data_IF_276788897426
#
_entry.id   IF_276788897426
#
_cell.length_a   1.000
_cell.length_b   1.000
_cell.length_c   1.000
_cell.angle_alpha   90.00
_cell.angle_beta   90.00
_cell.angle_gamma   90.00
#
_symmetry.space_group_name_H-M   'P 1'
#
loop_
_entity.id
_entity.type
_entity.pdbx_description
1 polymer ?
#
# COMPACT_ATOMS: atom_id res chain seq x y z
N UNK A 1 -17.81 -10.64 19.05
CA UNK A 1 -17.46 -9.34 19.32
C UNK A 1 -16.20 -8.39 18.32
N UNK A 2 -16.62 -7.68 17.85
CA UNK A 2 -16.20 -6.60 17.13
C UNK A 2 -15.08 -6.79 17.86
N UNK A 3 -13.54 -7.01 17.34
CA UNK A 3 -12.13 -6.74 18.24
C UNK A 3 -11.78 -5.22 17.40
N UNK A 4 -11.41 -4.87 18.40
CA UNK A 4 -11.18 -3.22 18.58
C UNK A 4 -9.83 -3.24 17.64
N UNK A 5 -9.55 -2.57 16.65
CA UNK A 5 -8.01 -2.47 15.77
C UNK A 5 -7.49 -1.62 16.87
N UNK A 6 -7.99 -1.08 17.64
CA UNK A 6 -6.81 0.08 18.23
C UNK A 6 -5.84 -0.84 19.31
N UNK A 7 -6.01 -1.97 19.17
CA UNK A 7 -5.17 -2.86 20.32
C UNK A 7 -3.63 -3.38 18.80
N UNK A 8 -4.30 -3.46 17.52
CA UNK A 8 -3.27 -3.39 16.37
C UNK A 8 -1.45 -3.32 16.78
N UNK A 9 -0.49 -3.63 16.46
CA UNK A 9 0.71 -3.60 16.47
C UNK A 9 1.26 -2.10 15.87
N UNK A 10 0.26 -1.66 14.58
CA UNK A 10 1.01 -0.94 14.07
C UNK A 10 0.04 0.30 14.24
N UNK A 11 -0.50 0.39 15.50
CA UNK A 11 -1.42 1.51 16.08
C UNK A 11 -0.73 2.08 17.43
N UNK A 12 -0.13 2.94 17.25
CA UNK A 12 -0.11 3.88 18.31
C UNK A 12 -0.77 3.75 19.67
N UNK A 13 0.40 3.35 20.48
CA UNK A 13 -0.53 2.88 22.52
C UNK A 13 -0.54 4.62 22.69
N UNK A 14 -0.02 5.80 22.72
CA UNK A 14 -0.10 7.04 22.90
C UNK A 14 -1.26 7.97 21.84
N UNK A 15 -1.29 9.06 22.82
CA UNK A 15 -2.36 10.15 21.81
C UNK A 15 -3.71 9.95 21.85
N UNK A 16 -4.32 11.08 21.07
CA UNK A 16 -5.75 10.70 21.73
C UNK A 16 -6.16 9.71 20.48
N UNK A 17 -7.58 9.71 20.47
CA UNK A 17 -8.20 8.37 19.72
C UNK A 17 -8.62 8.90 18.96
N UNK A 18 -8.67 10.06 18.38
CA UNK A 18 -8.44 10.51 16.76
C UNK A 18 -7.11 10.37 15.67
N UNK A 19 -5.93 10.72 16.82
CA UNK A 19 -4.68 10.75 16.63
C UNK A 19 -4.42 9.41 16.22
N UNK A 20 -4.57 8.39 17.01
CA UNK A 20 -4.63 6.75 16.96
C UNK A 20 -5.37 6.06 15.57
N UNK A 21 -6.83 6.33 15.45
CA UNK A 21 -7.49 5.69 14.37
C UNK A 21 -7.15 6.75 13.16
N UNK A 22 -6.20 7.83 12.76
CA UNK A 22 -5.83 8.39 11.75
C UNK A 22 -4.42 7.92 11.19
N UNK A 23 -3.55 7.64 11.97
CA UNK A 23 -2.55 6.69 12.02
C UNK A 23 -2.72 5.50 11.76
N UNK A 24 -3.37 4.58 12.28
CA UNK A 24 -3.84 3.29 12.41
C UNK A 24 -4.66 3.01 10.65
N UNK A 25 -5.65 4.16 10.45
CA UNK A 25 -6.27 3.84 8.98
C UNK A 25 -5.19 3.62 8.53
N UNK A 26 -3.92 4.59 8.24
CA UNK A 26 -2.81 4.67 7.10
C UNK A 26 -2.14 3.07 7.34
N UNK A 27 -2.38 2.46 7.75
CA UNK A 27 -1.30 1.05 8.09
C UNK A 27 0.10 1.37 7.80
N UNK A 28 1.08 2.20 7.98
CA UNK A 28 1.88 2.85 8.03
C UNK A 28 2.90 1.98 7.39
N UNK A 29 3.20 0.69 8.14
CA UNK A 29 4.30 -0.60 7.88
C UNK A 29 3.78 -1.24 6.57
N UNK A 30 2.57 -1.03 6.03
CA UNK A 30 2.18 -1.76 4.82
C UNK A 30 2.11 -0.87 3.64
N UNK A 31 2.01 0.55 4.15
CA UNK A 31 2.16 1.64 3.61
C UNK A 31 3.40 1.78 2.55
N UNK A 32 4.03 2.03 3.71
CA UNK A 32 5.39 1.99 3.91
C UNK A 32 6.05 0.97 2.74
N UNK A 33 5.88 -0.34 2.77
CA UNK A 33 6.26 -1.48 2.28
C UNK A 33 5.80 -1.08 0.48
N UNK A 34 4.72 -0.45 0.15
CA UNK A 34 4.56 -0.43 -1.36
C UNK A 34 5.10 0.80 -1.88
N UNK A 35 5.23 2.05 -1.10
CA UNK A 35 6.25 2.96 -1.66
C UNK A 35 7.67 2.80 -1.67
N UNK A 36 8.33 1.68 -0.91
CA UNK A 36 9.54 0.95 -1.15
C UNK A 36 9.25 0.54 -2.37
N UNK A 37 8.34 -0.02 -3.30
CA UNK A 37 8.36 -0.82 -4.21
C UNK A 37 8.50 -0.26 -5.23
N UNK A 38 8.09 1.35 -4.98
CA UNK A 38 8.02 2.28 -6.29
C UNK A 38 9.19 2.69 -6.45
N UNK A 39 10.38 2.75 -4.96
CA UNK A 39 11.65 3.39 -4.87
C UNK A 39 12.38 2.08 -5.51
N UNK A 40 12.01 1.20 -5.76
CA UNK A 40 12.65 -0.17 -6.05
C UNK A 40 13.17 0.32 -7.69
N UNK A 41 11.57 0.13 -8.16
CA UNK A 41 11.18 0.76 -9.87
C UNK A 41 12.06 1.81 -9.83
N UNK A 42 12.07 2.77 -9.45
CA UNK A 42 12.77 3.97 -9.60
C UNK A 42 14.49 4.36 -9.30
N UNK A 43 14.36 3.31 -8.62
CA UNK A 43 16.40 3.17 -8.77
C UNK A 43 16.58 2.14 -9.84
N UNK A 44 15.94 1.82 -10.04
CA UNK A 44 16.38 0.39 -11.55
C UNK A 44 16.38 1.67 -12.93
N UNK A 45 15.85 2.85 -12.62
CA UNK A 45 15.93 3.58 -14.06
C UNK A 45 16.70 4.65 -13.94
N UNK A 46 16.74 5.73 -14.93
CA UNK A 46 17.73 7.27 -15.02
C UNK A 46 17.14 7.78 -13.51
N UNK A 47 18.17 8.20 -12.34
CA UNK A 47 17.09 8.56 -11.25
C UNK A 47 17.13 9.75 -11.40
N UNK A 48 15.74 10.17 -10.76
CA UNK A 48 15.36 11.96 -10.05
C UNK A 48 14.99 11.99 -9.16
N UNK A 49 15.45 12.70 -8.50
CA UNK A 49 14.92 12.67 -6.86
C UNK A 49 13.60 13.19 -6.75
N UNK A 50 13.25 14.11 -7.50
CA UNK A 50 11.93 14.96 -7.43
C UNK A 50 10.98 13.91 -7.71
N UNK A 51 11.44 13.47 -9.12
CA UNK A 51 10.36 12.27 -9.68
C UNK A 51 9.84 10.86 -8.43
N UNK A 52 11.30 10.84 -7.83
CA UNK A 52 11.20 9.84 -6.77
C UNK A 52 10.33 10.49 -5.85
N UNK A 53 10.45 11.40 -5.48
CA UNK A 53 9.38 11.93 -4.06
C UNK A 53 8.27 12.08 -4.87
N UNK A 54 8.08 13.00 -5.96
CA UNK A 54 6.34 12.47 -6.20
C UNK A 54 5.85 11.49 -6.71
N UNK A 55 6.17 10.13 -7.03
CA UNK A 55 5.53 8.78 -7.67
C UNK A 55 5.17 8.51 -5.51
N UNK A 56 6.34 8.53 -4.78
CA UNK A 56 6.44 8.28 -3.68
C UNK A 56 5.26 8.90 -2.60
N UNK A 57 4.89 10.05 -2.89
CA UNK A 57 3.85 11.43 -2.45
C UNK A 57 2.43 10.52 -2.99
N UNK A 58 2.74 10.41 -4.83
CA UNK A 58 1.05 9.79 -5.05
C UNK A 58 1.08 8.29 -4.61
N UNK A 59 1.88 7.84 -4.37
CA UNK A 59 1.49 6.18 -4.00
C UNK A 59 0.95 6.26 -2.64
N UNK A 60 1.64 6.81 -1.61
CA UNK A 60 0.73 7.55 -0.16
C UNK A 60 -0.36 7.56 -0.38
N UNK A 61 -0.65 8.72 -1.15
CA UNK A 61 -2.04 8.96 -0.79
C UNK A 61 -3.22 8.02 -1.96
N UNK A 62 -2.65 7.90 -2.86
CA UNK A 62 -3.61 6.57 -3.36
C UNK A 62 -3.81 5.21 -2.75
N UNK A 63 -2.76 4.43 -2.58
CA UNK A 63 -2.95 3.72 -1.22
C UNK A 63 -3.01 3.85 -0.28
N UNK A 64 -1.81 4.66 0.28
CA UNK A 64 -1.86 5.03 1.83
C UNK A 64 -2.91 5.23 2.20
N UNK A 65 -3.51 6.06 1.96
CA UNK A 65 -4.85 7.30 2.55
C UNK A 65 -6.32 6.70 1.40
N UNK A 66 -6.25 6.67 0.31
CA UNK A 66 -7.28 6.60 -0.41
C UNK A 66 -7.78 5.20 -0.27
N UNK A 67 -7.06 3.74 -0.71
CA UNK A 67 -7.40 2.60 -0.68
C UNK A 67 -7.88 2.23 1.11
N UNK A 68 -7.09 2.30 1.90
CA UNK A 68 -7.63 2.33 3.45
C UNK A 68 -8.57 3.13 3.73
N UNK A 69 -8.92 4.50 3.31
CA UNK A 69 -10.58 5.02 3.72
C UNK A 69 -11.23 3.83 2.99
N UNK A 70 -11.20 3.28 1.43
CA UNK A 70 -12.13 2.60 0.95
C UNK A 70 -12.35 1.11 1.36
N UNK A 71 -11.10 0.62 1.78
CA UNK A 71 -12.08 -0.39 2.79
C UNK A 71 -12.29 -0.34 4.30
N UNK A 72 -12.28 0.65 4.62
CA UNK A 72 -13.43 1.18 6.19
C UNK A 72 -14.29 1.17 5.62
N UNK A 73 -14.92 1.63 4.39
CA UNK A 73 -15.94 1.83 3.57
C UNK A 73 -17.06 0.34 2.93
N UNK A 74 -16.30 -0.22 2.27
CA UNK A 74 -16.40 -1.71 1.67
C UNK A 74 -16.81 -2.41 2.64
N UNK A 75 -16.18 -3.27 3.68
CA UNK A 75 -15.77 -4.01 4.58
C UNK A 75 -17.07 -3.89 5.15
N UNK A 76 -17.58 -5.21 5.15
CA UNK A 76 -19.13 -5.63 6.14
C UNK A 76 -18.70 -5.82 7.37
N UNK A 77 -17.12 -5.81 7.83
CA UNK A 77 -16.61 -5.28 9.13
C UNK A 77 -16.40 -4.09 9.15
N UNK A 78 -16.82 -3.23 10.45
CA UNK A 78 -16.43 -1.81 10.54
C UNK A 78 -15.17 -1.83 11.92
N UNK A 79 -13.86 -2.23 11.15
CA UNK A 79 -12.77 -2.36 12.30
C UNK A 79 -12.27 -1.47 12.90
N UNK A 80 -12.87 0.05 13.03
CA UNK A 80 -12.37 1.62 13.31
C UNK A 80 -13.75 1.82 14.03
N UNK A 81 -14.61 1.48 13.90
CA UNK A 81 -16.15 1.55 14.60
C UNK A 81 -16.65 2.63 13.86
N UNK A 82 -17.69 3.45 14.76
CA UNK A 82 -18.83 3.93 13.43
C UNK A 82 -18.05 5.58 12.96
N UNK A 83 -17.54 5.17 12.03
CA UNK A 83 -17.05 6.39 11.57
C UNK A 83 -17.80 7.24 10.34
N UNK A 84 -17.78 8.06 10.52
CA UNK A 84 -18.66 9.73 9.58
C UNK A 84 -18.01 8.62 7.90
N UNK A 85 -18.83 8.22 7.13
CA UNK A 85 -19.24 7.71 5.78
C UNK A 85 -18.73 9.12 5.03
N UNK A 86 -18.99 9.95 5.44
CA UNK A 86 -19.01 11.37 4.46
C UNK A 86 -17.75 11.72 4.25
N UNK A 87 -17.47 11.71 5.86
CA UNK A 87 -15.14 12.20 6.04
C UNK A 87 -14.71 11.11 5.50
N UNK A 88 -14.86 9.99 5.50
CA UNK A 88 -14.19 8.40 4.79
C UNK A 88 -14.16 9.05 3.39
N UNK A 89 -15.53 9.42 3.12
CA UNK A 89 -15.34 9.68 1.57
C UNK A 89 -14.44 11.03 1.42
N UNK A 90 -14.69 12.04 1.81
CA UNK A 90 -14.19 12.85 1.16
C UNK A 90 -12.82 12.94 1.06
N UNK A 91 -12.22 12.41 2.57
CA UNK A 91 -10.69 12.00 2.67
C UNK A 91 -10.13 11.66 1.35
N UNK A 92 -11.15 10.24 1.24
CA UNK A 92 -10.40 9.62 0.32
C UNK A 92 -10.16 10.07 -1.39
N UNK A 93 -11.25 11.00 -1.55
CA UNK A 93 -11.43 11.71 -2.95
C UNK A 93 -10.74 12.66 -3.08
N UNK A 94 -10.33 13.34 -2.39
CA UNK A 94 -9.17 14.69 -2.02
C UNK A 94 -8.08 13.78 -2.05
N UNK A 95 -7.31 12.77 -1.78
CA UNK A 95 -6.31 11.73 -1.81
C UNK A 95 -5.80 11.58 -3.23
N UNK A 96 -7.19 10.97 -3.41
CA UNK A 96 -6.93 9.96 -4.74
C UNK A 96 -6.74 11.63 -5.43
N UNK A 97 -7.73 12.33 -5.53
CA UNK A 97 -7.21 13.72 -6.65
C UNK A 97 -6.00 14.34 -6.78
N UNK A 98 -5.37 14.36 -5.73
CA UNK A 98 -4.06 14.88 -5.12
C UNK A 98 -3.54 14.00 -5.99
N UNK A 99 -3.35 12.68 -5.49
CA UNK A 99 -2.75 11.35 -6.76
C UNK A 99 -2.92 11.66 -7.74
N UNK A 100 -4.27 12.06 -8.55
CA UNK A 100 -3.77 12.21 -10.08
C UNK A 100 -3.80 13.31 -10.42
N UNK A 101 -3.72 14.27 -9.88
CA UNK A 101 -2.70 15.60 -10.51
C UNK A 101 -1.28 15.46 -10.48
N UNK A 102 -0.91 14.33 -9.75
CA UNK A 102 0.62 14.47 -9.92
C UNK A 102 0.77 13.55 -10.68
N UNK A 103 0.01 12.16 -10.96
CA UNK A 103 0.60 11.53 -12.04
C UNK A 103 0.14 12.09 -13.50
N UNK A 104 -1.11 12.44 -13.66
CA UNK A 104 -1.77 12.79 -15.08
C UNK A 104 -0.74 14.03 -15.32
N UNK A 105 -0.02 14.77 -14.18
CA UNK A 105 0.92 16.00 -14.47
C UNK A 105 1.84 15.28 -15.05
N UNK A 106 2.79 14.27 -14.74
CA UNK A 106 4.28 13.44 -15.30
C UNK A 106 3.59 12.72 -16.31
N UNK A 107 2.29 12.02 -16.61
CA UNK A 107 1.82 11.10 -17.88
C UNK A 107 1.62 12.13 -19.02
N UNK A 108 1.54 13.50 -18.97
CA UNK A 108 1.50 14.31 -20.21
C UNK A 108 2.54 14.96 -19.81
N UNK A 109 3.73 15.11 -19.61
CA UNK A 109 5.00 15.69 -19.43
C UNK A 109 5.63 14.98 -20.34
N UNK A 110 5.83 13.59 -20.04
CA UNK A 110 6.78 12.69 -20.48
C UNK A 110 7.35 11.22 -20.50
N UNK A 111 5.99 10.95 -19.58
CA UNK A 111 5.62 9.92 -18.81
C UNK A 111 4.44 8.87 -19.27
N UNK A 112 3.95 8.66 -20.37
CA UNK A 112 2.92 8.06 -21.02
C UNK A 112 2.58 6.85 -20.46
N UNK A 113 3.66 5.87 -20.14
CA UNK A 113 3.06 4.93 -19.49
C UNK A 113 2.51 4.52 -18.23
N UNK A 114 2.79 5.91 -17.26
CA UNK A 114 2.04 6.04 -16.42
C UNK A 114 -0.18 6.10 -16.68
N UNK A 115 -0.25 6.06 -17.91
CA UNK A 115 -1.63 6.26 -18.45
C UNK A 115 -2.29 4.83 -17.94
N UNK A 116 -1.85 4.00 -18.83
CA UNK A 116 -1.97 2.18 -18.45
C UNK A 116 -2.03 1.70 -17.04
N UNK A 117 -0.79 2.02 -16.77
CA UNK A 117 -0.47 1.26 -15.26
C UNK A 117 -1.58 2.33 -14.07
N UNK A 118 -1.98 3.98 -14.33
CA UNK A 118 -2.93 4.36 -13.56
C UNK A 118 -4.21 4.23 -13.51
N UNK A 119 -4.84 3.25 -14.56
CA UNK A 119 -5.73 3.21 -15.25
C UNK A 119 -5.98 1.99 -14.25
N UNK A 120 -5.10 1.06 -14.52
CA UNK A 120 -5.12 -0.59 -13.66
C UNK A 120 -5.04 -0.51 -12.44
N UNK A 121 -4.11 0.30 -11.88
CA UNK A 121 -4.14 0.97 -10.40
C UNK A 121 -5.66 1.87 -9.84
N UNK A 122 -6.21 2.49 -10.28
CA UNK A 122 -7.40 3.04 -10.09
C UNK A 122 -8.46 1.86 -10.11
N UNK A 123 -8.46 0.78 -11.10
CA UNK A 123 -9.28 -0.27 -11.76
C UNK A 123 -9.46 -0.85 -10.14
N UNK A 124 -8.09 -1.31 -9.68
CA UNK A 124 -7.87 -2.57 -8.71
C UNK A 124 -8.18 -1.69 -7.40
N UNK A 125 -8.15 -0.30 -7.40
CA UNK A 125 -8.02 0.12 -6.23
C UNK A 125 -9.76 0.33 -5.79
N UNK A 126 -10.39 0.46 -6.58
CA UNK A 126 -11.83 0.52 -6.37
C UNK A 126 -12.60 -0.82 -6.49
N UNK A 127 -12.09 -2.00 -7.45
CA UNK A 127 -12.57 -3.11 -7.10
C UNK A 127 -12.46 -4.06 -6.27
N UNK A 128 -11.20 -4.11 -5.42
CA UNK A 128 -10.59 -4.16 -4.61
C UNK A 128 -11.49 -3.92 -3.11
N UNK A 129 -11.18 -2.86 -3.09
CA UNK A 129 -11.47 -2.22 -1.67
C UNK A 129 -12.88 -1.84 -1.28
N UNK A 130 -13.77 -1.69 -2.79
CA UNK A 130 -15.38 -1.50 -2.55
C UNK A 130 -15.87 -3.18 -2.71
N UNK A 131 -15.23 -4.20 -2.90
CA UNK A 131 -15.89 -5.61 -3.21
C UNK A 131 -16.71 -5.73 -4.39
N UNK A 132 -16.21 -5.13 -5.69
CA UNK A 132 -16.92 -4.62 -6.16
C UNK A 132 -17.36 -6.14 -7.39
N UNK A 133 -18.34 -6.08 -8.28
CA UNK A 133 -18.48 -7.24 -8.85
C UNK A 133 -18.66 -8.80 -8.06
N UNK A 134 -19.34 -8.19 -7.17
CA UNK A 134 -19.34 -9.32 -5.89
C UNK A 134 -18.11 -10.24 -5.32
N UNK A 135 -17.03 -9.28 -5.18
CA UNK A 135 -16.15 -9.20 -4.46
C UNK A 135 -14.90 -10.30 -5.53
N UNK A 136 -15.03 -10.61 -6.48
CA UNK A 136 -14.55 -11.53 -7.54
C UNK A 136 -13.21 -10.73 -7.71
N UNK A 137 -12.78 -9.58 -7.51
CA UNK A 137 -11.55 -8.77 -7.31
C UNK A 137 -10.72 -8.49 -6.04
N UNK A 138 -11.39 -9.10 -5.13
CA UNK A 138 -11.13 -9.21 -3.66
C UNK A 138 -10.45 -10.42 -3.28
N UNK A 139 -9.36 -10.27 -4.00
CA UNK A 139 -8.41 -12.06 -3.73
C UNK A 139 -6.61 -11.69 -3.71
N UNK A 140 -6.15 -12.89 -3.30
CA UNK A 140 -5.07 -12.51 -3.35
C UNK A 140 -3.70 -11.76 -4.73
N UNK A 141 -4.37 -12.87 -5.82
CA UNK A 141 -3.75 -12.27 -6.74
C UNK A 141 -3.88 -10.34 -7.07
N UNK A 142 -4.60 -10.44 -7.53
CA UNK A 142 -4.86 -8.37 -7.32
C UNK A 142 -4.28 -7.99 -6.15
N UNK A 143 -4.58 -8.26 -4.99
CA UNK A 143 -3.14 -7.78 -4.29
C UNK A 143 -2.01 -7.92 -4.21
N UNK A 144 -1.79 -8.91 -5.33
CA UNK A 144 -0.21 -8.94 -5.08
C UNK A 144 0.19 -8.12 -7.01
N UNK A 145 -0.76 -7.86 -7.60
CA UNK A 145 -0.56 -7.09 -9.06
C UNK A 145 -0.74 -5.76 -8.42
N UNK A 146 -1.20 -5.37 -7.91
CA UNK A 146 -1.60 -3.86 -7.53
C UNK A 146 -0.64 -3.22 -6.17
N UNK A 147 -0.50 -4.28 -5.18
CA UNK A 147 0.19 -3.45 -3.95
C UNK A 147 1.89 -4.44 -4.31
N UNK A 148 2.07 -4.83 -5.43
CA UNK A 148 3.77 -5.55 -5.84
C UNK A 148 4.27 -5.05 -7.12
N UNK A 149 3.25 -5.66 -8.01
CA UNK A 149 3.98 -5.44 -9.92
C UNK A 149 4.04 -3.91 -9.81
N UNK A 150 2.46 -3.38 -9.99
CA UNK A 150 1.81 -2.48 -10.45
C UNK A 150 3.33 -0.93 -10.04
N UNK A 151 3.50 -0.80 -8.40
CA UNK A 151 4.18 0.18 -7.77
C UNK A 151 5.61 -0.17 -8.60
N UNK A 152 6.21 -1.40 -8.67
CA UNK A 152 7.66 -1.27 -9.11
C UNK A 152 7.55 -0.63 -10.60
N UNK A 153 6.74 -0.97 -11.79
CA UNK A 153 6.47 -0.67 -12.85
C UNK A 153 6.77 0.72 -13.21
N UNK A 154 5.18 1.15 -12.34
CA UNK A 154 4.77 2.58 -12.03
C UNK A 154 6.32 3.67 -11.35
N UNK A 155 7.28 3.21 -10.90
CA UNK A 155 8.43 3.94 -10.28
C UNK A 155 8.88 3.93 -11.53
N UNK A 156 9.59 3.08 -12.09
CA UNK A 156 10.60 3.28 -13.37
C UNK A 156 9.42 4.17 -14.59
N UNK A 157 8.42 3.91 -15.16
CA UNK A 157 7.30 5.00 -15.49
C UNK A 157 7.62 6.31 -15.79
N UNK A 158 7.37 6.94 -14.63
CA UNK A 158 7.94 7.98 -13.98
C UNK A 158 9.27 8.41 -14.30
N UNK A 159 10.30 7.76 -14.04
CA UNK A 159 11.65 7.96 -13.78
C UNK A 159 12.09 8.25 -15.62
N UNK A 160 11.43 7.25 -16.80
CA UNK A 160 12.38 7.34 -18.24
C UNK A 160 10.91 6.63 -19.03
N UNK A 161 9.87 6.57 -18.92
CA UNK A 161 8.74 6.02 -19.50
C UNK A 161 9.38 4.64 -20.57
N UNK A 162 10.25 3.97 -19.44
CA UNK A 162 10.77 2.80 -19.68
C UNK A 162 10.59 1.81 -19.26
N UNK A 163 10.62 0.68 -19.89
CA UNK A 163 10.57 -0.76 -19.15
C UNK A 163 11.80 -1.43 -19.04
N UNK A 164 12.66 -1.93 -18.38
CA UNK A 164 13.95 -3.12 -18.56
C UNK A 164 13.97 -3.83 -18.24
N UNK A 165 14.64 -5.13 -18.38
CA UNK A 165 14.67 -6.59 -17.77
C UNK A 165 14.39 -6.50 -16.35
N UNK A 166 15.37 -5.66 -15.19
CA UNK A 166 15.49 -5.70 -14.34
C UNK A 166 14.11 -5.13 -13.56
N UNK A 167 13.56 -4.81 -13.70
CA UNK A 167 12.19 -4.72 -13.13
C UNK A 167 11.57 -5.81 -13.08
N UNK A 168 11.24 -6.76 -14.17
CA UNK A 168 10.64 -8.07 -13.79
C UNK A 168 11.48 -8.61 -12.79
N UNK A 169 12.34 -8.91 -12.39
CA UNK A 169 13.08 -9.32 -11.08
C UNK A 169 12.19 -8.67 -10.12
N UNK A 170 12.79 -7.49 -9.73
CA UNK A 170 12.19 -6.54 -8.94
C UNK A 170 10.40 -6.72 -8.75
N UNK A 171 9.84 -6.67 -9.73
CA UNK A 171 8.27 -6.71 -9.41
C UNK A 171 8.06 -8.52 -8.94
N UNK A 172 9.13 -9.38 -9.73
CA UNK A 172 8.67 -10.54 -8.89
C UNK A 172 9.18 -10.98 -7.42
N UNK A 173 10.09 -10.16 -6.99
CA UNK A 173 10.47 -10.23 -6.01
C UNK A 173 9.33 -9.65 -5.30
N UNK A 174 8.89 -8.29 -5.11
CA UNK A 174 7.80 -7.33 -4.58
C UNK A 174 6.78 -8.28 -4.34
N UNK A 175 5.85 -9.09 -5.82
CA UNK A 175 5.02 -10.41 -5.67
C UNK A 175 4.98 -11.17 -4.83
N UNK A 176 6.27 -11.92 -4.47
CA UNK A 176 6.77 -12.80 -3.38
C UNK A 176 6.11 -12.22 -2.13
N UNK A 177 7.05 -10.74 -1.71
CA UNK A 177 6.57 -10.24 -0.65
C UNK A 177 5.19 -10.01 -0.02
N UNK A 178 4.76 -9.25 -1.33
CA UNK A 178 3.60 -8.76 -1.08
C UNK A 178 2.15 -10.35 -0.95
N UNK A 179 2.65 -11.24 -1.43
CA UNK A 179 1.67 -12.64 -1.30
C UNK A 179 2.15 -13.08 0.07
N UNK A 180 3.05 -13.09 0.26
CA UNK A 180 3.63 -13.67 1.68
C UNK A 180 2.89 -12.91 3.04
N UNK A 181 3.08 -11.38 2.69
CA UNK A 181 2.52 -10.27 3.82
C UNK A 181 1.04 -10.68 3.71
N UNK A 182 0.24 -10.74 2.16
CA UNK A 182 -1.47 -11.31 2.73
C UNK A 182 -1.39 -12.63 3.35
N UNK A 183 -1.20 -13.09 2.46
CA UNK A 183 -1.33 -14.65 3.28
C UNK A 183 -1.01 -14.70 5.00
N UNK A 184 0.20 -14.16 5.46
CA UNK A 184 0.30 -13.89 6.73
C UNK A 184 -0.63 -13.18 7.37
N UNK A 185 -1.30 -11.98 6.41
CA UNK A 185 -1.95 -11.48 7.26
C UNK A 185 -3.17 -11.44 7.76
N UNK A 186 -4.17 -12.47 6.67
CA UNK A 186 -5.04 -13.46 6.66
C UNK A 186 -4.87 -14.37 7.88
N UNK A 187 -3.67 -15.50 8.13
CA UNK A 187 -3.60 -16.12 8.96
C UNK A 187 -3.55 -15.01 10.28
N UNK A 188 -3.11 -13.99 10.81
CA UNK A 188 -2.67 -13.64 11.64
C UNK A 188 -4.36 -13.21 12.36
N UNK A 189 -5.12 -12.78 11.21
CA UNK A 189 -6.55 -12.14 11.79
C UNK A 189 -6.96 -13.41 12.23
N UNK A 190 -6.92 -14.33 11.58
CA UNK A 190 -7.75 -15.53 11.99
C UNK A 190 -7.69 -16.28 13.60
N UNK A 191 -6.66 -16.37 13.63
CA UNK A 191 -5.79 -16.80 14.52
C UNK A 191 -6.61 -15.77 15.80
N UNK A 192 -6.12 -14.69 15.66
CA UNK A 192 -6.83 -13.67 16.67
C UNK A 192 -8.42 -13.61 16.68
N UNK A 193 -9.16 -13.75 15.78
CA UNK A 193 -10.53 -14.20 15.97
C UNK A 193 -11.09 -15.25 16.76
N UNK A 194 -10.29 -16.23 16.62
CA UNK A 194 -10.72 -17.41 17.03
C UNK A 194 -9.99 -17.65 18.84
N UNK A 195 -9.19 -16.53 18.86
CA UNK A 195 -8.71 -16.30 20.56
C UNK A 195 -7.66 -17.83 20.73
N UNK A 196 -7.03 -17.91 19.96
CA UNK A 196 -5.71 -19.20 19.73
C UNK A 196 -4.79 -18.98 20.46
N UNK A 197 -3.53 -19.27 20.94
CA UNK A 197 -2.43 -19.11 22.06
C UNK A 197 -1.86 -18.09 21.39
N UNK A 198 -1.47 -17.18 22.45
CA UNK A 198 -0.52 -16.09 22.48
C UNK A 198 0.64 -16.26 21.46
N UNK A 199 1.19 -17.22 21.59
CA UNK A 199 2.64 -18.09 20.73
C UNK A 199 2.30 -17.50 19.41
N UNK A 200 0.97 -18.03 19.13
CA UNK A 200 0.99 -18.30 17.29
C UNK A 200 0.44 -16.73 17.15
N UNK A 201 0.04 -16.18 17.28
CA UNK A 201 -0.16 -14.78 17.06
C UNK A 201 0.45 -14.23 17.16
N UNK A 202 1.70 -13.84 18.04
CA UNK A 202 3.10 -13.45 18.44
C UNK A 202 3.98 -13.66 16.99
N UNK A 203 3.84 -14.93 16.65
CA UNK A 203 4.79 -15.90 15.48
C UNK A 203 4.10 -14.68 14.27
N UNK A 204 2.98 -14.60 14.05
CA UNK A 204 2.45 -13.93 12.63
C UNK A 204 2.23 -12.62 12.64
N UNK A 205 2.79 -12.15 13.62
CA UNK A 205 2.89 -10.42 14.34
C UNK A 205 4.35 -10.30 13.64
N UNK A 206 5.34 -11.23 14.64
CA UNK A 206 6.56 -11.06 13.84
C UNK A 206 7.21 -10.81 12.87
N UNK A 207 6.23 -11.84 11.84
CA UNK A 207 6.70 -12.05 10.56
C UNK A 207 6.01 -10.89 9.37
N UNK A 208 4.92 -10.73 9.83
CA UNK A 208 4.37 -9.00 9.52
C UNK A 208 5.35 -7.90 9.42
N UNK A 209 5.87 -7.87 11.16
CA UNK A 209 7.14 -7.11 11.21
C UNK A 209 8.07 -6.88 10.53
N UNK A 210 8.63 -7.95 10.42
CA UNK A 210 10.20 -8.37 9.51
C UNK A 210 9.53 -8.38 8.29
N UNK A 211 8.84 -8.64 7.57
CA UNK A 211 8.59 -8.14 5.74
C UNK A 211 8.57 -6.66 5.50
N UNK A 212 7.58 -6.06 6.57
CA UNK A 212 7.24 -4.89 6.31
C UNK A 212 8.13 -3.71 6.54
N UNK A 213 8.94 -4.06 7.87
CA UNK A 213 9.77 -2.88 8.20
C UNK A 213 11.31 -2.87 7.28
N UNK A 214 11.43 -4.62 7.21
CA UNK A 214 12.60 -5.23 6.70
C UNK A 214 12.99 -4.19 5.34
N UNK A 215 11.76 -4.41 4.23
CA UNK A 215 11.55 -3.62 2.92
C UNK A 215 11.78 -2.24 3.14
N UNK A 216 11.35 -1.98 4.35
CA UNK A 216 11.07 -0.23 4.39
C UNK A 216 12.77 -0.15 4.53
N UNK A 217 13.27 -0.98 5.45
CA UNK A 217 14.52 -0.42 5.98
C UNK A 217 15.89 -0.43 5.09
N UNK A 218 15.51 -1.99 4.36
CA UNK A 218 16.64 -2.44 3.64
C UNK A 218 16.41 -1.18 1.89
N UNK A 219 15.12 -0.16 1.67
CA UNK A 219 15.08 0.77 0.76
C UNK A 219 15.72 2.03 1.39
N UNK A 220 15.80 2.44 2.51
CA UNK A 220 16.57 3.11 3.14
C UNK A 220 17.43 3.25 3.06
N UNK A 221 18.07 2.40 3.30
CA UNK A 221 19.62 1.93 3.54
C UNK A 221 20.19 1.77 2.03
N UNK A 222 19.44 0.82 1.22
CA UNK A 222 20.18 1.61 -0.38
C UNK A 222 20.11 2.84 -1.08
N UNK A 223 19.14 3.81 -0.48
CA UNK A 223 18.84 4.98 -0.59
C UNK A 223 20.21 5.88 -0.28
N UNK A 224 20.38 5.70 0.89
CA UNK A 224 21.24 6.21 1.88
C UNK A 224 22.30 6.48 1.12
N UNK A 225 23.23 5.01 0.79
CA UNK A 225 24.43 4.73 0.47
C UNK A 225 24.95 5.21 -0.53
N UNK A 226 23.91 5.22 -1.81
CA UNK A 226 23.60 5.78 -3.14
C UNK A 226 23.94 6.76 -3.55
N UNK A 227 22.83 7.77 -2.58
CA UNK A 227 22.87 9.29 -2.97
C UNK A 227 22.52 9.81 -2.15
N UNK A 228 23.63 9.57 -0.57
CA UNK A 228 23.67 10.77 0.29
C UNK A 228 25.27 10.13 0.45
#
# INVERSE_FOLDING_TARGET
>A
MQKDRFSEWFVPKFGSRNFRLGVGILFLPYTGMVVSFVAWGSFAANFSLERLAAICVLYFLALGVSAHCLDSFGSKIRPWGALSKKKIWTVSLISLGCAFAIGLYYAFLDSPLLFPIGIAETFFLFAYNLELFNAKFHNNMVFVISWGILPVFAGSAIQTSTISPQLFVLAGIASILSYLLIKTSQRYKELRSKSWDHSYINRQEMILKLISTGVIATTTFYFVLRYV
#
